data_IF_032380816096
#
_entry.id   IF_032380816096
#
_cell.length_a   1.000
_cell.length_b   1.000
_cell.length_c   1.000
_cell.angle_alpha   90.00
_cell.angle_beta   90.00
_cell.angle_gamma   90.00
#
_symmetry.space_group_name_H-M   'P 1'
#
loop_
_entity.id
_entity.type
_entity.pdbx_description
1 polymer ?
#
# COMPACT_ATOMS: atom_id res chain seq x y z
N UNK A 1 9.69 -59.51 4.88
CA UNK A 1 8.67 -59.27 3.93
C UNK A 1 8.04 -58.10 3.43
N UNK A 2 8.21 -57.18 2.45
CA UNK A 2 7.96 -55.80 2.22
C UNK A 2 7.04 -55.58 1.51
N UNK A 3 5.93 -55.10 1.84
CA UNK A 3 4.38 -54.93 1.09
C UNK A 3 4.44 -53.19 0.42
N UNK A 4 5.16 -53.12 -0.79
CA UNK A 4 5.03 -52.04 -1.26
C UNK A 4 3.12 -51.45 -1.58
N UNK A 5 3.10 -50.17 -1.50
CA UNK A 5 1.52 -49.61 -1.83
C UNK A 5 1.91 -48.57 -2.87
N UNK A 6 1.33 -48.50 -4.03
CA UNK A 6 1.54 -47.67 -5.11
C UNK A 6 0.61 -46.59 -4.95
N UNK A 7 0.68 -45.04 -5.18
CA UNK A 7 -0.29 -43.98 -5.06
C UNK A 7 -1.04 -43.84 -6.05
N UNK A 8 -2.18 -43.76 -5.80
CA UNK A 8 -3.49 -43.96 -6.53
C UNK A 8 -3.41 -42.34 -7.04
N UNK A 9 -3.18 -42.40 -8.55
CA UNK A 9 -3.24 -41.07 -9.57
C UNK A 9 -4.86 -40.87 -9.40
N UNK A 10 -5.48 -39.62 -8.66
CA UNK A 10 -6.70 -39.38 -9.09
C UNK A 10 -7.16 -38.35 -10.30
N UNK A 11 -6.77 -38.48 -11.36
CA UNK A 11 -7.11 -37.61 -12.28
C UNK A 11 -8.88 -37.14 -12.38
N UNK A 12 -8.77 -35.66 -12.19
CA UNK A 12 -9.96 -34.78 -11.86
C UNK A 12 -10.42 -34.15 -13.02
N UNK A 13 -11.46 -34.69 -13.86
CA UNK A 13 -11.97 -34.04 -15.77
C UNK A 13 -12.50 -32.73 -15.12
N UNK A 14 -11.72 -32.03 -16.16
CA UNK A 14 -12.66 -30.61 -16.35
C UNK A 14 -14.37 -30.78 -16.47
N UNK A 15 -15.15 -30.11 -15.32
CA UNK A 15 -16.17 -29.21 -16.26
C UNK A 15 -16.61 -27.79 -16.25
N UNK A 16 -15.81 -27.02 -17.42
CA UNK A 16 -15.88 -26.11 -17.95
C UNK A 16 -17.61 -25.78 -18.28
N UNK A 17 -18.60 -24.90 -17.51
CA UNK A 17 -19.58 -24.69 -18.23
C UNK A 17 -19.56 -22.86 -18.44
N UNK A 18 -19.92 -23.15 -19.97
CA UNK A 18 -19.87 -21.50 -20.79
C UNK A 18 -21.43 -21.31 -20.59
N UNK A 19 -21.56 -20.09 -19.81
CA UNK A 19 -22.53 -19.13 -20.02
C UNK A 19 -22.83 -18.39 -21.36
N UNK A 20 -23.27 -18.44 -22.60
CA UNK A 20 -23.97 -17.33 -23.29
C UNK A 20 -24.95 -17.25 -23.04
N UNK A 21 -25.65 -15.55 -22.71
CA UNK A 21 -26.79 -14.85 -23.13
C UNK A 21 -26.91 -13.85 -22.42
N UNK A 22 -26.93 -12.43 -23.15
CA UNK A 22 -27.18 -11.94 -24.38
C UNK A 22 -27.35 -10.55 -24.12
N UNK A 23 -27.51 -9.33 -25.32
CA UNK A 23 -28.69 -8.33 -25.63
C UNK A 23 -28.55 -7.24 -25.24
N UNK A 24 -28.09 -6.40 -26.03
CA UNK A 24 -28.55 -4.86 -26.23
C UNK A 24 -29.18 -4.13 -25.46
N UNK A 25 -28.91 -3.27 -25.34
CA UNK A 25 -29.87 -1.60 -25.56
C UNK A 25 -29.16 -0.27 -25.53
N UNK A 26 -28.92 0.47 -26.62
CA UNK A 26 -28.79 1.41 -26.37
C UNK A 26 -29.86 2.33 -26.75
N UNK A 27 -29.92 3.66 -26.34
CA UNK A 27 -30.57 5.11 -27.01
C UNK A 27 -30.14 6.53 -27.39
N UNK A 28 -30.44 6.65 -28.26
CA UNK A 28 -29.65 8.21 -28.98
C UNK A 28 -31.11 8.68 -28.36
N UNK A 29 -29.70 9.83 -28.33
CA UNK A 29 -30.49 11.29 -27.88
C UNK A 29 -31.82 12.14 -27.41
N UNK A 30 -32.24 13.10 -27.15
CA UNK A 30 -32.75 14.12 -27.15
C UNK A 30 -31.87 15.80 -26.08
N UNK A 31 -32.03 16.39 -26.96
CA UNK A 31 -31.40 18.16 -26.73
C UNK A 31 -32.34 18.57 -25.53
N UNK A 32 -31.73 19.44 -25.18
CA UNK A 32 -32.52 21.17 -24.72
C UNK A 32 -31.34 21.80 -24.45
N UNK A 33 -30.78 22.62 -25.70
CA UNK A 33 -30.42 24.17 -25.54
C UNK A 33 -31.26 24.77 -24.80
N UNK A 34 -30.35 25.76 -24.40
CA UNK A 34 -31.24 26.76 -23.66
C UNK A 34 -29.79 27.86 -23.24
N UNK A 35 -29.04 28.35 -24.00
CA UNK A 35 -28.67 29.62 -23.54
C UNK A 35 -28.96 30.71 -23.59
N UNK A 36 -28.91 31.81 -22.70
CA UNK A 36 -28.83 33.17 -22.90
C UNK A 36 -27.92 33.87 -21.83
N UNK A 37 -26.94 34.75 -22.43
CA UNK A 37 -25.96 35.27 -21.29
C UNK A 37 -26.25 36.45 -20.82
N UNK A 38 -25.54 37.76 -20.53
CA UNK A 38 -25.04 38.41 -19.41
C UNK A 38 -26.24 39.44 -18.89
N UNK A 39 -25.45 39.75 -17.64
CA UNK A 39 -25.90 41.58 -16.91
C UNK A 39 -24.88 41.87 -16.42
N UNK A 40 -23.94 42.70 -17.02
CA UNK A 40 -23.14 43.64 -16.43
C UNK A 40 -24.00 44.73 -16.48
N UNK A 41 -23.86 45.82 -15.02
CA UNK A 41 -24.38 47.05 -14.77
C UNK A 41 -23.49 47.44 -13.40
N UNK A 42 -22.81 48.66 -14.10
CA UNK A 42 -22.02 49.97 -13.32
C UNK A 42 -22.56 50.86 -12.81
N UNK A 43 -22.02 51.45 -11.10
CA UNK A 43 -21.83 52.38 -10.89
C UNK A 43 -22.93 53.11 -9.76
N UNK A 44 -22.94 53.70 -8.61
CA UNK A 44 -21.58 55.10 -8.44
C UNK A 44 -21.16 54.84 -7.37
N UNK A 45 -20.05 55.26 -7.19
CA UNK A 45 -19.49 55.82 -5.73
C UNK A 45 -19.78 56.67 -4.72
N UNK A 46 -19.37 57.01 -3.25
CA UNK A 46 -19.86 57.77 -2.40
C UNK A 46 -18.60 57.46 -1.44
N UNK A 47 -17.88 58.54 -1.35
CA UNK A 47 -17.06 58.61 -0.15
C UNK A 47 -16.26 58.10 0.87
N UNK A 48 -15.05 58.89 0.99
CA UNK A 48 -13.90 58.18 1.82
C UNK A 48 -14.55 59.16 3.47
N UNK A 49 -13.76 58.66 4.00
CA UNK A 49 -12.90 59.50 4.83
C UNK A 49 -11.52 58.73 5.37
N UNK A 50 -10.28 59.47 5.79
CA UNK A 50 -9.38 59.77 7.18
C UNK A 50 -8.94 58.37 7.02
N UNK A 51 -7.20 58.53 6.58
CA UNK A 51 -6.38 58.03 7.45
C UNK A 51 -6.17 58.44 8.93
N UNK A 52 -5.99 57.19 9.57
CA UNK A 52 -5.02 56.89 11.21
C UNK A 52 -4.21 56.35 10.84
N UNK A 53 -2.83 57.15 10.58
CA UNK A 53 -1.81 56.51 10.93
C UNK A 53 -1.05 55.55 12.37
N UNK A 54 -1.36 54.17 11.64
CA UNK A 54 -0.85 53.06 13.20
C UNK A 54 0.31 52.81 12.50
N UNK A 55 1.03 53.30 13.49
CA UNK A 55 2.76 52.88 13.30
C UNK A 55 2.96 51.61 13.23
N UNK A 56 3.46 51.04 12.07
CA UNK A 56 3.62 49.62 11.86
C UNK A 56 5.40 49.30 12.94
N UNK A 57 5.42 48.49 14.21
CA UNK A 57 6.48 48.30 14.72
C UNK A 57 7.50 47.25 13.61
N UNK A 58 8.68 47.24 13.10
CA UNK A 58 8.68 46.11 12.54
C UNK A 58 9.39 45.13 13.44
N UNK A 59 8.43 44.13 12.75
CA UNK A 59 8.76 42.82 13.31
C UNK A 59 9.94 41.77 12.47
N UNK A 60 11.22 41.58 13.08
CA UNK A 60 11.92 40.87 12.42
C UNK A 60 11.50 39.34 11.62
N UNK A 61 11.77 39.53 10.09
CA UNK A 61 10.80 38.53 9.65
C UNK A 61 12.07 37.36 9.33
N UNK A 62 12.55 36.37 10.70
CA UNK A 62 13.47 35.64 10.31
C UNK A 62 12.75 34.59 9.30
N UNK A 63 12.97 34.26 7.91
CA UNK A 63 12.93 33.58 7.30
C UNK A 63 14.23 32.30 7.24
N UNK A 64 13.73 31.33 7.76
CA UNK A 64 14.43 30.19 7.31
C UNK A 64 13.86 29.33 6.80
N UNK A 65 14.68 29.82 5.15
CA UNK A 65 14.63 29.08 4.19
C UNK A 65 14.93 27.47 4.81
N UNK A 66 14.41 26.17 4.73
CA UNK A 66 14.61 24.73 4.59
C UNK A 66 15.46 24.34 3.83
N UNK A 67 16.53 24.22 4.08
CA UNK A 67 18.01 23.92 3.41
C UNK A 67 17.33 22.19 3.25
N UNK A 68 17.31 21.77 1.79
CA UNK A 68 16.33 20.24 1.60
C UNK A 68 17.75 19.58 1.81
N UNK A 69 17.10 18.68 3.06
CA UNK A 69 18.54 17.18 3.62
C UNK A 69 17.89 16.71 1.78
N UNK A 70 19.07 16.78 0.57
CA UNK A 70 18.96 15.27 -0.34
C UNK A 70 19.98 14.45 0.27
N UNK A 71 19.77 13.82 0.78
CA UNK A 71 20.67 12.44 1.24
C UNK A 71 19.61 11.55 0.83
N UNK A 72 18.68 11.21 -0.13
CA UNK A 72 17.97 10.49 -0.27
C UNK A 72 19.64 8.88 -1.13
N UNK A 73 20.06 8.37 -0.39
CA UNK A 73 20.83 7.32 -0.78
C UNK A 73 20.44 6.67 -2.31
N UNK A 74 21.49 6.85 -2.84
CA UNK A 74 20.78 5.84 -4.56
C UNK A 74 20.61 4.68 -4.01
N UNK A 75 19.67 3.73 -4.69
CA UNK A 75 19.51 2.72 -4.70
C UNK A 75 20.75 1.56 -4.49
N UNK A 76 20.98 0.76 -4.07
CA UNK A 76 21.91 -0.04 -3.83
C UNK A 76 20.98 -1.17 -4.59
N UNK A 77 22.22 -1.85 -5.73
CA UNK A 77 22.12 -2.84 -6.27
C UNK A 77 21.74 -4.08 -5.70
N UNK A 78 21.11 -4.79 -5.85
CA UNK A 78 20.78 -5.98 -5.33
C UNK A 78 21.62 -7.23 -5.88
N UNK A 79 23.00 -7.23 -4.50
CA UNK A 79 23.74 -7.98 -4.89
C UNK A 79 23.61 -9.03 -3.59
N UNK A 80 23.32 -10.17 -4.48
CA UNK A 80 22.86 -11.62 -3.59
C UNK A 80 21.58 -11.86 -3.51
N UNK A 81 21.59 -13.26 -3.39
CA UNK A 81 19.65 -13.34 -3.13
C UNK A 81 19.30 -13.58 -1.93
N UNK A 82 17.94 -13.49 -1.49
CA UNK A 82 17.72 -13.70 -0.12
C UNK A 82 17.32 -15.00 0.11
N UNK A 83 18.39 -15.61 1.53
CA UNK A 83 17.86 -16.79 1.77
C UNK A 83 16.34 -16.67 2.88
N UNK A 84 15.65 -16.95 2.66
CA UNK A 84 14.21 -16.96 3.39
C UNK A 84 14.45 -17.62 5.00
N UNK A 85 14.16 -17.14 6.09
CA UNK A 85 14.68 -17.97 6.99
C UNK A 85 13.29 -17.80 8.08
N UNK A 86 12.73 -18.66 8.85
CA UNK A 86 11.69 -18.86 9.09
C UNK A 86 11.63 -18.74 10.91
N UNK A 87 11.17 -18.60 11.43
CA UNK A 87 10.89 -18.70 13.19
C UNK A 87 10.58 -20.00 13.00
N UNK A 88 10.91 -20.79 14.46
CA UNK A 88 10.00 -21.89 15.04
C UNK A 88 8.52 -21.86 15.00
N UNK A 89 7.70 -22.55 14.34
CA UNK A 89 6.14 -22.39 14.42
C UNK A 89 5.40 -23.15 15.48
N UNK A 90 6.23 -23.75 16.17
CA UNK A 90 5.67 -24.30 17.68
C UNK A 90 6.13 -22.71 19.17
N UNK A 91 6.75 -22.03 18.42
CA UNK A 91 7.09 -20.89 19.38
C UNK A 91 6.01 -19.85 19.00
N UNK A 92 6.38 -19.28 17.98
CA UNK A 92 5.65 -18.57 16.92
C UNK A 92 4.58 -17.68 16.22
N UNK A 93 3.72 -19.42 15.82
CA UNK A 93 2.50 -19.86 15.29
C UNK A 93 2.44 -19.94 13.85
N UNK A 94 1.86 -19.34 13.13
CA UNK A 94 1.70 -19.55 11.61
C UNK A 94 0.75 -18.26 11.20
N UNK A 95 0.39 -17.62 9.87
CA UNK A 95 -0.27 -16.72 9.92
C UNK A 95 -0.96 -17.91 8.04
N UNK A 96 -2.49 -18.01 8.18
CA UNK A 96 -3.03 -18.34 7.14
C UNK A 96 -2.50 -20.00 6.76
N UNK A 97 -1.52 -20.66 7.81
CA UNK A 97 -1.08 -21.81 7.57
C UNK A 97 0.40 -21.35 7.29
N UNK A 98 1.20 -20.38 6.52
CA UNK A 98 2.36 -20.39 6.49
C UNK A 98 3.47 -20.38 7.68
N UNK A 99 4.27 -20.89 7.82
CA UNK A 99 5.43 -20.48 8.58
C UNK A 99 5.63 -18.90 8.81
N UNK A 100 6.31 -18.54 9.87
CA UNK A 100 6.54 -17.31 10.01
C UNK A 100 8.24 -16.82 9.64
N UNK A 101 8.09 -15.88 8.35
CA UNK A 101 9.48 -15.26 7.51
C UNK A 101 10.37 -14.45 8.85
N UNK A 102 11.09 -14.43 8.88
CA UNK A 102 12.17 -13.11 9.49
C UNK A 102 12.62 -12.35 8.66
N UNK A 103 11.64 -11.15 8.91
CA UNK A 103 11.68 -9.44 7.85
C UNK A 103 12.83 -8.85 8.40
N UNK A 104 13.63 -8.63 7.06
CA UNK A 104 15.02 -8.14 7.81
C UNK A 104 15.22 -6.89 6.24
N UNK A 105 15.57 -5.64 6.37
CA UNK A 105 15.44 -4.55 5.57
C UNK A 105 17.15 -4.58 4.98
N UNK A 106 17.21 -4.95 3.72
CA UNK A 106 18.27 -5.07 3.11
C UNK A 106 18.52 -3.73 2.83
N UNK A 107 17.96 -2.64 2.97
CA UNK A 107 18.14 -0.95 2.17
C UNK A 107 17.43 -0.90 1.13
N UNK A 108 17.04 0.32 0.83
CA UNK A 108 16.52 0.61 -0.82
C UNK A 108 17.19 0.24 -1.87
N UNK A 109 16.55 -0.28 -3.05
CA UNK A 109 16.73 -0.85 -4.03
C UNK A 109 16.20 -0.55 -5.09
N UNK A 110 15.99 -0.30 -6.29
CA UNK A 110 15.38 -0.35 -7.52
C UNK A 110 14.11 -0.82 -7.18
N UNK A 111 13.22 -0.32 -7.44
CA UNK A 111 11.63 -0.85 -7.25
C UNK A 111 11.23 -1.21 -5.94
N UNK A 112 11.89 -0.59 -4.54
CA UNK A 112 11.57 -0.90 -3.57
C UNK A 112 12.44 0.30 -2.78
N UNK A 113 11.72 1.45 -2.93
CA UNK A 113 12.27 2.45 -2.33
C UNK A 113 12.18 3.63 -1.44
N UNK A 114 10.71 2.95 -0.54
CA UNK A 114 9.74 3.23 -0.16
C UNK A 114 10.68 3.09 1.21
N UNK A 115 9.49 4.34 1.77
CA UNK A 115 10.29 4.38 3.40
C UNK A 115 9.84 3.40 4.36
N UNK A 116 10.64 2.81 5.56
CA UNK A 116 10.84 1.82 6.67
C UNK A 116 10.67 2.10 7.64
N UNK A 117 9.58 2.20 8.61
CA UNK A 117 9.16 2.24 10.20
C UNK A 117 9.48 1.36 10.58
N UNK A 118 10.22 1.34 11.61
CA UNK A 118 11.01 0.30 12.73
C UNK A 118 10.30 0.41 13.95
N UNK A 119 9.95 -1.01 14.40
CA UNK A 119 9.81 -1.23 15.53
C UNK A 119 10.22 -1.05 16.95
N UNK A 120 10.02 -1.00 17.90
CA UNK A 120 10.85 -1.22 19.39
C UNK A 120 11.62 -1.81 19.41
N UNK A 121 12.32 -3.03 18.82
CA UNK A 121 12.68 -3.99 18.86
C UNK A 121 13.97 -4.31 17.60
N UNK A 122 13.62 -3.11 16.69
CA UNK A 122 14.88 -2.51 16.02
C UNK A 122 14.18 -3.30 14.45
N UNK A 123 12.93 -4.54 14.38
CA UNK A 123 12.52 -4.96 13.68
C UNK A 123 11.86 -3.90 12.65
N UNK A 124 12.00 -4.32 11.44
CA UNK A 124 11.12 -3.47 10.22
C UNK A 124 9.41 -3.55 10.38
N UNK A 125 8.74 -2.64 10.46
CA UNK A 125 7.37 -2.68 11.12
C UNK A 125 6.28 -2.45 10.38
N UNK A 126 7.06 -1.31 9.18
CA UNK A 126 5.49 -1.06 8.08
C UNK A 126 6.88 -0.64 7.08
N UNK A 127 5.95 -0.73 5.87
CA UNK A 127 6.64 0.56 4.74
C UNK A 127 5.52 0.86 3.85
N UNK A 128 6.12 2.19 3.17
CA UNK A 128 5.13 3.37 2.69
C UNK A 128 5.58 3.01 1.77
N UNK A 129 4.97 2.66 0.32
CA UNK A 129 5.54 2.35 -0.66
C UNK A 129 5.58 3.39 -1.18
N UNK A 130 6.70 3.61 -2.46
CA UNK A 130 6.44 4.49 -2.99
C UNK A 130 6.57 4.63 -4.52
N UNK A 131 6.54 5.61 -5.66
CA UNK A 131 5.84 5.38 -7.00
C UNK A 131 7.26 4.87 -7.44
N UNK A 132 6.46 4.09 -8.04
CA UNK A 132 7.43 2.70 -9.35
C UNK A 132 8.22 1.56 -8.48
N UNK A 133 7.52 1.07 -7.19
CA UNK A 133 7.56 0.49 -6.47
C UNK A 133 7.03 -0.92 -6.83
N UNK A 134 7.67 -2.38 -6.70
CA UNK A 134 6.97 -3.25 -7.32
C UNK A 134 7.12 -4.59 -6.12
N UNK A 135 6.06 -5.11 -6.04
CA UNK A 135 6.26 -6.19 -4.85
C UNK A 135 6.79 -7.09 -4.94
N UNK A 136 7.80 -7.82 -5.96
CA UNK A 136 8.85 -8.75 -5.54
C UNK A 136 9.80 -7.99 -5.43
N UNK A 137 10.20 -7.01 -5.62
CA UNK A 137 11.41 -6.07 -5.22
C UNK A 137 11.64 -5.63 -3.87
N UNK A 138 9.99 -5.20 -3.18
CA UNK A 138 9.41 -5.21 -2.03
C UNK A 138 10.07 -6.46 -1.15
N UNK A 139 9.50 -7.31 -1.51
CA UNK A 139 10.07 -8.81 -0.93
C UNK A 139 11.49 -9.08 -0.34
N UNK A 140 11.78 -9.07 -1.75
CA UNK A 140 13.23 -9.26 -2.10
C UNK A 140 14.15 -8.27 -0.84
N UNK A 141 13.37 -7.18 -1.30
CA UNK A 141 14.67 -6.05 0.38
C UNK A 141 14.30 -6.57 1.81
N UNK A 142 12.94 -7.09 1.89
CA UNK A 142 12.98 -7.41 2.78
C UNK A 142 13.15 -9.17 3.27
N UNK A 143 13.35 -9.80 2.18
CA UNK A 143 13.77 -11.06 2.12
C UNK A 143 12.96 -11.82 3.25
N UNK A 144 11.62 -11.27 2.39
CA UNK A 144 10.48 -12.08 2.90
C UNK A 144 9.56 -13.44 1.48
N UNK A 145 9.27 -14.13 1.38
CA UNK A 145 8.30 -14.40 0.35
C UNK A 145 7.04 -13.44 -0.11
N UNK A 146 7.06 -13.21 -1.14
CA UNK A 146 5.50 -12.58 -2.10
C UNK A 146 4.19 -13.11 -1.19
N UNK A 147 4.02 -14.36 -1.25
CA UNK A 147 3.25 -15.18 -0.21
C UNK A 147 3.35 -14.63 0.64
N UNK A 148 4.24 -14.68 1.52
CA UNK A 148 3.95 -14.29 3.00
C UNK A 148 3.49 -12.56 3.55
N UNK A 149 4.19 -11.70 2.11
CA UNK A 149 4.14 -10.67 2.14
C UNK A 149 2.68 -10.70 1.77
N UNK A 150 1.98 -11.15 1.01
CA UNK A 150 0.39 -10.93 0.79
C UNK A 150 -0.60 -11.37 1.41
N UNK A 151 -0.02 -13.07 2.78
CA UNK A 151 -1.07 -12.73 3.66
C UNK A 151 -1.20 -12.28 5.15
N UNK A 152 0.08 -11.52 5.20
CA UNK A 152 0.78 -10.41 6.26
C UNK A 152 -0.21 -9.32 5.96
N UNK A 153 -0.78 -8.65 5.03
CA UNK A 153 -1.33 -7.70 4.20
C UNK A 153 -3.01 -7.80 4.29
N UNK A 154 -3.28 -8.84 4.27
CA UNK A 154 -4.48 -9.49 3.89
C UNK A 154 -5.89 -9.13 3.86
N UNK A 155 -5.96 -8.40 5.55
CA UNK A 155 -7.07 -7.80 5.88
C UNK A 155 -6.68 -6.30 5.63
N UNK A 156 -5.81 -5.89 4.82
CA UNK A 156 -5.75 -4.80 4.64
C UNK A 156 -5.95 -4.49 2.69
N UNK A 157 -6.10 -5.57 2.57
CA UNK A 157 -6.12 -5.08 0.78
C UNK A 157 -7.22 -6.16 0.00
N UNK A 158 -8.07 -5.62 -0.76
CA UNK A 158 -9.65 -6.07 -1.46
C UNK A 158 -9.30 -7.05 -2.79
N UNK A 159 -9.75 -7.21 -3.11
CA UNK A 159 -9.65 -8.13 -4.45
C UNK A 159 -8.57 -8.11 -5.16
N UNK A 160 -7.44 -7.88 -4.97
CA UNK A 160 -5.92 -7.66 -5.65
C UNK A 160 -5.18 -8.33 -4.55
N UNK A 161 -4.09 -9.03 -5.06
CA UNK A 161 -2.59 -9.79 -4.17
C UNK A 161 -1.59 -8.16 -4.28
N UNK A 162 -0.75 -8.42 -3.20
CA UNK A 162 0.10 -7.57 -2.73
C UNK A 162 0.88 -6.95 -4.32
N UNK A 163 0.73 -7.34 -5.65
CA UNK A 163 0.94 -7.15 -7.13
C UNK A 163 0.55 -5.66 -7.37
N UNK A 164 -0.59 -5.37 -6.65
CA UNK A 164 -1.05 -4.19 -7.02
C UNK A 164 -0.99 -3.01 -6.29
N UNK A 165 0.21 -2.71 -6.39
CA UNK A 165 0.49 -1.42 -5.10
C UNK A 165 -0.10 -0.06 -6.16
N UNK A 166 -0.23 0.56 -4.87
CA UNK A 166 -0.80 2.49 -4.90
C UNK A 166 0.56 2.82 -4.69
N UNK A 167 1.50 4.04 -4.88
CA UNK A 167 2.19 4.74 -4.36
C UNK A 167 1.30 5.21 -3.01
N UNK A 168 2.00 5.43 -1.76
CA UNK A 168 1.36 5.26 -0.67
C UNK A 168 0.69 4.85 -0.05
N UNK A 169 0.34 3.57 -0.41
CA UNK A 169 0.20 2.39 0.70
C UNK A 169 1.05 2.46 2.15
N UNK A 170 0.47 1.82 3.04
CA UNK A 170 0.98 1.20 3.83
C UNK A 170 1.20 -0.17 4.11
N UNK A 171 2.24 -1.21 3.77
CA UNK A 171 2.42 -2.65 4.43
C UNK A 171 2.68 -2.94 5.60
N UNK A 172 1.87 -3.56 5.92
CA UNK A 172 2.69 -4.52 7.14
C UNK A 172 3.37 -5.00 6.85
N UNK A 173 4.74 -5.27 7.80
CA UNK A 173 5.64 -5.93 8.16
C UNK A 173 6.01 -6.80 8.93
N UNK A 174 4.60 -6.76 9.94
CA UNK A 174 4.99 -7.60 11.52
C UNK A 174 3.41 -8.29 11.38
N UNK A 175 3.97 -9.79 11.80
CA UNK A 175 3.08 -10.93 11.89
C UNK A 175 1.96 -10.42 13.27
N UNK A 176 2.41 -9.46 14.38
CA UNK A 176 1.54 -8.90 15.62
C UNK A 176 1.12 -7.91 15.26
N UNK A 177 0.73 -7.44 14.05
CA UNK A 177 -0.11 -5.97 13.59
C UNK A 177 -0.71 -6.38 12.19
N UNK A 178 -1.04 -7.68 11.70
CA UNK A 178 -2.27 -7.78 10.42
C UNK A 178 -3.27 -6.80 10.78
N UNK A 179 -3.92 -6.60 12.12
CA UNK A 179 -5.35 -6.40 11.94
C UNK A 179 -5.44 -4.81 12.60
N UNK A 180 -3.94 -4.34 12.04
CA UNK A 180 -3.71 -2.62 13.07
C UNK A 180 -3.32 -1.88 12.21
N UNK A 181 -2.14 -2.54 11.42
CA UNK A 181 -0.92 -1.48 10.51
C UNK A 181 -1.51 -2.27 8.61
N UNK A 182 -1.62 -0.82 8.47
CA UNK A 182 -2.06 -1.18 6.27
C UNK A 182 -3.08 0.05 5.67
N UNK A 183 -2.27 0.23 4.46
CA UNK A 183 -3.43 0.70 4.19
C UNK A 183 -3.36 0.39 2.63
N UNK A 184 -4.91 0.45 1.72
CA UNK A 184 -4.54 0.52 0.60
C UNK A 184 -5.41 2.07 -0.31
N UNK A 185 -4.82 2.52 -1.29
CA UNK A 185 -5.03 3.42 -1.74
C UNK A 185 -5.70 4.91 -0.96
N UNK A 186 -5.40 4.66 0.10
CA UNK A 186 -5.62 5.62 1.27
C UNK A 186 -7.17 5.41 2.10
N UNK A 187 -6.94 4.20 2.13
CA UNK A 187 -8.42 2.88 2.64
C UNK A 187 -7.63 2.59 3.87
N UNK A 188 -8.12 2.30 5.16
CA UNK A 188 -8.11 1.20 6.06
C UNK A 188 -8.90 0.25 5.69
N UNK A 189 -9.02 -0.98 5.81
CA UNK A 189 -9.88 -1.89 5.14
C UNK A 189 -9.60 -3.20 6.21
N UNK A 190 -10.80 -4.00 6.18
CA UNK A 190 -10.91 -4.79 7.62
C UNK A 190 -11.56 -5.67 6.84
N UNK A 191 -10.96 -6.42 6.28
CA UNK A 191 -10.85 -7.62 5.60
C UNK A 191 -11.39 -8.73 6.72
N UNK A 192 -11.59 -10.57 6.28
CA UNK A 192 -11.55 -11.42 6.73
C UNK A 192 -10.09 -11.59 7.54
N UNK A 193 -9.82 -11.97 8.79
CA UNK A 193 -8.62 -12.86 9.14
C UNK A 193 -8.15 -13.83 8.15
N UNK A 194 -6.72 -13.67 8.43
CA UNK A 194 -6.32 -15.25 7.61
C UNK A 194 -5.90 -16.35 8.97
N UNK A 195 -6.20 -17.29 8.70
CA UNK A 195 -6.84 -18.55 9.83
C UNK A 195 -5.60 -19.63 9.46
N UNK A 196 -4.44 -19.63 10.39
CA UNK A 196 -4.30 -19.37 12.09
C UNK A 196 -3.64 -17.93 12.00
N UNK A 197 -4.24 -16.70 12.97
CA UNK A 197 -3.66 -15.63 13.02
C UNK A 197 -2.50 -15.50 14.37
N UNK A 198 -0.87 -15.22 14.65
CA UNK A 198 -0.54 -14.93 15.98
C UNK A 198 -1.29 -13.78 16.49
N UNK A 199 -0.85 -13.93 17.86
CA UNK A 199 -1.05 -12.76 19.00
C UNK A 199 -0.85 -11.32 18.27
N UNK A 200 -2.43 -10.53 18.04
CA UNK A 200 -2.20 -8.88 17.58
C UNK A 200 -2.13 -7.85 18.54
N UNK A 201 -1.28 -6.94 18.99
CA UNK A 201 -1.18 -5.73 19.47
C UNK A 201 -1.74 -5.01 19.57
#
# INVERSE_FOLDING_TARGET
>A
MATWTLPQRSVIALASVLLLAGCTSAPEIAVTSGAVAPSSSESPAEAAPAETDAERRPVPSVTVAPEPVVTTPEPVPATGVCEIRYLDAAESGTIGGLDIEVVRDRGSRTGATGEVTTGSDGSPASYLVAAGDVSENIADRFCVSSEFLDVLNSVRRDGVTIDSLFAGDTLNLSPSTVTSVGTQNGRVLENAEPEPLPTQD
#
